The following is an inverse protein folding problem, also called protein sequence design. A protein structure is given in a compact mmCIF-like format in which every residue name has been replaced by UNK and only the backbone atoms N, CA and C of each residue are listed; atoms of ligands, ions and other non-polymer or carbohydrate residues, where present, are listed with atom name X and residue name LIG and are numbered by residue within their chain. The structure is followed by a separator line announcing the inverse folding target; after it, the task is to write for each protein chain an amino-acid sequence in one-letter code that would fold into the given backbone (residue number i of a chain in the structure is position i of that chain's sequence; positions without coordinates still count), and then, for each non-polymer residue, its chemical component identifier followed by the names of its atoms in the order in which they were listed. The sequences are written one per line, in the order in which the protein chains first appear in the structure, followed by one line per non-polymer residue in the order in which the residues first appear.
data_IF_204251724361
#
_entry.id   IF_204251724361
#
_cell.length_a   1.000
_cell.length_b   1.000
_cell.length_c   1.000
_cell.angle_alpha   90.00
_cell.angle_beta   90.00
_cell.angle_gamma   90.00
#
_symmetry.space_group_name_H-M   'P 1'
#
loop_
_entity.id
_entity.type
_entity.pdbx_description
1 polymer ?
#
# COMPACT_ATOMS: atom_id res chain seq x y z
N UNK A 1 11.90 -1.73 0.19
CA UNK A 1 11.80 -1.25 -0.95
C UNK A 1 10.52 -0.91 -1.92
N UNK A 2 10.43 -0.12 -2.22
CA UNK A 2 8.96 0.29 -2.79
C UNK A 2 9.22 0.01 -4.16
N UNK A 3 8.36 -0.79 -5.53
CA UNK A 3 7.79 -0.85 -6.50
C UNK A 3 6.72 -0.27 -6.96
N UNK A 4 6.49 0.57 -7.66
CA UNK A 4 4.99 0.82 -8.51
C UNK A 4 4.78 -0.38 -9.76
N UNK A 5 3.86 -0.69 -9.50
CA UNK A 5 3.08 -2.48 -9.83
C UNK A 5 2.95 -1.81 -11.38
N UNK A 6 3.33 -2.67 -12.54
CA UNK A 6 3.28 -2.70 -13.92
C UNK A 6 1.89 -4.26 -14.23
N UNK A 7 1.99 -3.84 -15.38
CA UNK A 7 0.63 -5.09 -16.04
C UNK A 7 1.00 -6.54 -16.01
N UNK A 8 1.89 -7.06 -15.53
CA UNK A 8 2.31 -7.73 -15.84
C UNK A 8 2.72 -8.82 -14.38
N UNK A 9 2.76 -7.53 -12.92
CA UNK A 9 2.71 -8.05 -11.89
C UNK A 9 0.97 -8.11 -11.14
N UNK A 10 -0.07 -8.30 -11.97
CA UNK A 10 -1.54 -8.06 -11.76
C UNK A 10 -1.64 -9.58 -11.07
N UNK A 11 -1.18 -10.58 -10.64
CA UNK A 11 -0.96 -11.89 -9.85
C UNK A 11 -0.70 -11.58 -8.91
N UNK A 12 0.09 -11.01 -8.76
CA UNK A 12 0.81 -10.63 -7.31
C UNK A 12 0.07 -10.01 -6.25
N UNK A 13 -0.43 -8.43 -7.05
CA UNK A 13 -1.10 -7.68 -6.41
C UNK A 13 -2.81 -8.10 -6.36
N UNK A 14 -3.32 -9.28 -7.40
CA UNK A 14 -4.69 -9.97 -6.71
C UNK A 14 -4.58 -10.64 -5.65
N UNK A 15 -3.89 -11.32 -5.61
CA UNK A 15 -3.25 -12.24 -4.16
C UNK A 15 -3.26 -11.36 -2.81
N UNK A 16 -2.56 -10.24 -2.63
CA UNK A 16 -1.95 -9.37 -1.70
C UNK A 16 -3.29 -8.48 -1.50
N UNK A 17 -3.87 -8.08 -2.35
CA UNK A 17 -4.99 -7.40 -2.28
C UNK A 17 -6.59 -8.56 -1.17
N UNK A 18 -6.55 -10.07 -1.55
CA UNK A 18 -7.40 -10.87 -1.13
C UNK A 18 -7.19 -10.71 0.80
N UNK A 19 -5.94 -10.64 1.43
CA UNK A 19 -5.90 -10.29 2.40
C UNK A 19 -6.59 -9.26 2.81
N UNK A 20 -7.33 -8.34 2.34
CA UNK A 20 -7.82 -7.15 3.09
C UNK A 20 -9.28 -7.43 3.53
N UNK A 21 -9.81 -7.25 4.02
CA UNK A 21 -10.79 -7.48 5.46
C UNK A 21 -12.04 -7.28 4.86
N UNK A 22 -12.20 -5.95 3.56
CA UNK A 22 -13.07 -5.22 3.25
C UNK A 22 -13.38 -5.80 2.01
N UNK A 23 -12.71 -6.36 1.58
CA UNK A 23 -12.32 -7.28 -0.16
C UNK A 23 -13.22 -8.90 -0.06
N UNK A 24 -14.39 -8.83 0.50
CA UNK A 24 -15.21 -10.17 0.73
C UNK A 24 -14.85 -10.94 -0.20
N UNK A 25 -14.45 -10.89 -1.43
CA UNK A 25 -14.68 -12.09 -2.76
C UNK A 25 -13.77 -11.64 -4.09
N UNK A 26 -13.50 -12.56 -5.22
CA UNK A 26 -12.64 -12.20 -6.06
C UNK A 26 -13.29 -11.04 -7.25
N UNK A 27 -14.40 -11.72 -6.92
CA UNK A 27 -15.11 -10.02 -7.92
C UNK A 27 -14.89 -8.60 -7.50
N UNK A 28 -15.21 -8.57 -5.74
CA UNK A 28 -14.30 -7.58 -5.46
C UNK A 28 -12.67 -6.89 -5.32
N UNK A 29 -11.94 -7.95 -5.26
CA UNK A 29 -10.86 -7.67 -5.45
C UNK A 29 -10.24 -6.82 -6.97
N UNK A 30 -10.72 -7.60 -8.37
CA UNK A 30 -10.90 -7.12 -9.26
C UNK A 30 -11.40 -5.90 -9.14
N UNK A 31 -12.88 -5.49 -8.84
CA UNK A 31 -13.58 -4.19 -9.18
C UNK A 31 -12.36 -3.28 -8.16
N UNK A 32 -11.79 -3.60 -7.06
CA UNK A 32 -10.58 -2.98 -6.49
C UNK A 32 -9.38 -2.50 -7.54
N UNK A 33 -8.71 -3.75 -7.71
CA UNK A 33 -8.00 -3.36 -8.91
C UNK A 33 -8.09 -2.79 -10.02
N UNK A 34 -9.27 -2.91 -10.44
CA UNK A 34 -9.54 -1.81 -11.80
C UNK A 34 -9.60 -0.35 -11.48
N UNK A 35 -10.19 -0.36 -10.56
CA UNK A 35 -10.38 1.15 -9.77
C UNK A 35 -9.49 1.87 -9.78
N UNK A 36 -8.00 0.79 -9.29
CA UNK A 36 -6.53 1.56 -9.37
C UNK A 36 -6.03 1.19 -10.94
N UNK A 37 -6.55 1.09 -12.01
CA UNK A 37 -5.77 0.88 -13.14
C UNK A 37 -6.63 2.04 -14.02
N UNK A 38 -7.86 2.95 -13.30
CA UNK A 38 -8.85 3.31 -14.06
C UNK A 38 -8.16 4.82 -14.37
N UNK A 39 -7.59 5.26 -13.13
CA UNK A 39 -7.07 6.59 -13.39
C UNK A 39 -5.46 6.79 -12.73
N UNK A 40 -4.57 7.98 -13.78
CA UNK A 40 -3.44 7.93 -13.45
C UNK A 40 -2.98 8.90 -12.20
N UNK A 41 -4.23 9.16 -11.35
CA UNK A 41 -3.48 9.80 -10.30
C UNK A 41 -3.47 8.83 -9.17
N UNK A 42 -4.17 7.52 -9.16
CA UNK A 42 -3.87 6.64 -8.59
C UNK A 42 -2.83 5.26 -8.77
N UNK A 43 -2.18 4.86 -7.83
CA UNK A 43 -1.10 3.86 -7.95
C UNK A 43 -1.36 2.98 -6.95
N UNK A 44 -0.54 1.36 -7.42
CA UNK A 44 -0.52 0.39 -6.48
C UNK A 44 1.27 0.08 -6.52
N UNK A 45 1.69 0.15 -4.73
CA UNK A 45 2.85 0.30 -4.80
C UNK A 45 2.75 -1.03 -4.03
N UNK A 46 3.75 -2.07 -4.06
CA UNK A 46 4.22 -2.96 -3.28
C UNK A 46 5.66 -2.68 -2.42
N UNK A 47 5.48 -3.45 -1.21
CA UNK A 47 7.12 -3.53 -0.77
C UNK A 47 7.65 -4.90 -0.83
N UNK A 48 8.94 -4.79 -1.34
CA UNK A 48 9.79 -6.18 -1.71
C UNK A 48 10.59 -5.88 -0.40
N UNK A 49 10.70 -7.24 0.49
CA UNK A 49 11.72 -7.66 1.14
C UNK A 49 12.89 -8.08 0.64
N UNK A 50 14.17 -7.18 1.71
CA UNK A 50 15.36 -7.16 1.00
C UNK A 50 15.95 -8.60 0.77
N UNK A 51 15.68 -9.27 2.38
CA UNK A 51 16.62 -10.55 2.52
C UNK A 51 15.76 -11.84 1.78
N UNK A 52 14.63 -11.42 1.19
CA UNK A 52 13.34 -12.64 0.81
C UNK A 52 13.15 -12.05 -0.67
N UNK A 53 13.02 -11.20 -0.90
CA UNK A 53 12.75 -10.82 -2.30
C UNK A 53 11.23 -10.89 -2.26
N UNK A 54 10.61 -11.32 -1.47
CA UNK A 54 8.90 -11.21 -1.55
C UNK A 54 8.84 -10.15 -1.63
N UNK A 55 7.42 -9.85 -1.98
CA UNK A 55 6.26 -8.52 -2.06
C UNK A 55 5.36 -8.86 -0.78
N UNK A 56 5.63 -8.38 0.38
CA UNK A 56 5.29 -8.19 1.65
C UNK A 56 4.15 -7.62 1.89
N UNK A 57 3.97 -6.47 1.16
CA UNK A 57 3.02 -5.18 1.73
C UNK A 57 2.43 -4.69 0.48
N UNK A 58 1.14 -4.07 0.15
CA UNK A 58 0.32 -3.74 -0.96
C UNK A 58 0.10 -2.38 -0.11
N UNK A 59 0.00 -1.24 -1.27
CA UNK A 59 -0.14 0.05 -0.82
C UNK A 59 -1.11 0.40 -1.77
N UNK A 60 -2.65 0.74 -2.00
CA UNK A 60 -2.68 1.31 -2.54
C UNK A 60 -3.34 3.03 -2.18
N UNK A 61 -2.93 3.67 -3.43
CA UNK A 61 -2.95 5.23 -2.84
C UNK A 61 -3.20 5.91 -4.08
N UNK A 62 -3.97 7.24 -4.12
CA UNK A 62 -4.35 8.21 -4.54
C UNK A 62 -3.90 9.67 -4.54
N UNK A 63 -3.31 10.58 -5.72
CA UNK A 63 -2.78 11.55 -5.69
C UNK A 63 -3.99 12.51 -5.74
N UNK A 64 -4.54 13.43 -4.90
CA UNK A 64 -5.30 14.36 -4.52
C UNK A 64 -5.10 15.51 -3.93
N UNK A 65 -4.82 16.49 -5.56
CA UNK A 65 -4.39 17.88 -4.46
C UNK A 65 -2.63 17.50 -4.18
N UNK A 66 -2.24 18.34 -3.29
CA UNK A 66 -1.00 18.39 -2.65
C UNK A 66 -1.19 16.66 -1.42
N UNK A 67 -1.79 16.30 -1.38
CA UNK A 67 -1.94 15.44 -0.96
C UNK A 67 -1.90 13.52 -1.70
N UNK A 68 -1.13 12.52 -1.16
CA UNK A 68 -1.71 11.28 -0.98
C UNK A 68 -2.00 10.71 -0.48
N UNK A 69 -3.13 10.34 -0.63
CA UNK A 69 -4.21 9.41 0.45
C UNK A 69 -3.60 8.06 -0.05
N UNK A 70 -3.35 7.82 1.45
CA UNK A 70 -2.92 6.13 1.43
C UNK A 70 -4.69 5.25 1.91
N UNK A 71 -5.17 4.61 0.87
CA UNK A 71 -6.38 3.77 0.89
C UNK A 71 -5.94 2.51 1.21
N UNK A 72 -5.39 1.84 1.13
CA UNK A 72 -5.06 0.44 1.55
C UNK A 72 -3.75 0.26 2.16
N UNK A 73 -3.41 -0.43 3.04
CA UNK A 73 -2.75 -1.31 3.43
C UNK A 73 -2.89 -2.69 4.08
N UNK A 74 -1.84 -3.44 3.13
CA UNK A 74 -2.51 -4.93 3.22
C UNK A 74 -0.91 -5.52 2.93
N UNK A 75 -0.80 -6.40 4.33
CA UNK A 75 0.40 -6.92 4.76
C UNK A 75 -0.26 -8.45 4.35
N UNK A 76 1.02 -8.82 4.03
CA UNK A 76 0.80 -10.70 3.56
C UNK A 76 1.11 -11.16 5.16
N UNK A 77 0.47 -12.45 5.11
CA UNK A 77 0.44 -12.88 6.11
C UNK A 77 1.84 -13.72 7.22
N UNK A 78 3.15 -13.56 6.35
CA UNK A 78 4.24 -13.71 6.53
C UNK A 78 4.83 -12.49 7.37
N UNK A 79 4.31 -11.56 7.17
CA UNK A 79 4.61 -10.69 8.10
C UNK A 79 3.91 -10.77 9.62
N UNK A 80 5.05 -10.52 10.39
CA UNK A 80 4.47 -10.72 12.12
C UNK A 80 3.71 -9.60 12.36
N UNK A 81 2.81 -9.38 13.28
CA UNK A 81 2.34 -8.42 14.15
C UNK A 81 3.25 -7.41 14.36
N UNK A 82 4.30 -8.26 15.63
CA UNK A 82 5.57 -7.26 15.92
C UNK A 82 6.32 -6.99 15.18
N UNK A 83 6.26 -6.81 13.78
CA UNK A 83 7.44 -6.06 12.47
C UNK A 83 6.58 -5.21 12.04
N UNK A 84 5.08 -5.35 12.18
CA UNK A 84 4.32 -4.07 11.34
C UNK A 84 4.57 -2.80 11.45
N UNK A 85 5.19 -2.54 12.93
CA UNK A 85 5.51 -1.04 13.51
C UNK A 85 6.63 -0.46 12.46
N UNK A 86 7.44 -1.60 12.69
CA UNK A 86 9.13 -1.19 12.11
C UNK A 86 8.87 -0.73 10.53
N UNK A 87 8.29 -2.24 10.03
CA UNK A 87 8.21 -2.00 8.66
C UNK A 87 7.36 -0.71 8.43
N UNK A 88 6.35 -0.17 8.73
CA UNK A 88 5.66 0.64 8.79
C UNK A 88 6.19 2.01 8.53
N UNK A 89 7.21 1.77 9.36
CA UNK A 89 8.05 3.17 9.72
C UNK A 89 8.82 3.82 7.96
N UNK A 90 9.26 2.78 7.46
CA UNK A 90 10.21 2.69 6.77
C UNK A 90 9.45 2.54 5.29
N UNK A 91 8.11 2.11 5.14
CA UNK A 91 7.09 2.14 4.22
C UNK A 91 6.88 4.08 4.25
N UNK A 92 6.44 4.46 5.37
CA UNK A 92 6.28 5.98 5.39
C UNK A 92 7.30 6.93 4.79
N UNK A 93 8.30 6.34 5.10
CA UNK A 93 9.24 7.25 4.86
C UNK A 93 10.17 7.04 3.19
N UNK A 94 10.07 5.68 2.27
CA UNK A 94 9.88 5.76 1.29
C UNK A 94 8.60 6.47 0.59
N UNK A 95 7.66 6.53 1.14
CA UNK A 95 6.66 6.74 0.34
C UNK A 95 6.58 8.36 0.35
N UNK A 96 7.58 9.13 1.24
CA UNK A 96 7.99 10.66 1.68
C UNK A 96 9.23 10.67 0.15
N UNK A 97 9.98 9.58 0.37
CA UNK A 97 11.12 10.20 -1.21
C UNK A 97 10.74 9.60 -2.23
N UNK A 98 9.59 9.30 -2.26
CA UNK A 98 8.68 8.77 -4.05
C UNK A 98 7.54 9.94 -4.61
N UNK A 99 6.92 10.26 -3.27
CA UNK A 99 6.36 11.44 -3.45
C UNK A 99 6.57 13.06 -2.35
N UNK A 100 7.89 13.53 -2.60
CA UNK A 100 8.41 14.75 -1.97
C UNK A 100 7.59 15.62 -2.01
N UNK A 101 6.80 16.31 -3.04
CA UNK A 101 5.85 17.44 -2.92
C UNK A 101 4.49 16.80 -2.20
N UNK A 102 3.85 15.72 -1.76
CA UNK A 102 2.87 15.54 -1.52
C UNK A 102 3.02 15.46 0.32
N UNK A 103 1.37 16.07 0.88
CA UNK A 103 1.55 15.37 2.42
C UNK A 103 1.06 13.93 2.27
N UNK A 104 1.24 13.14 3.16
CA UNK A 104 1.10 11.74 3.03
C UNK A 104 -0.12 12.01 3.97
N UNK A 105 -0.78 11.12 4.02
CA UNK A 105 -2.53 11.24 4.80
C UNK A 105 -3.02 9.67 4.67
N UNK A 106 -3.95 9.01 5.66
CA UNK A 106 -4.77 8.05 5.30
C UNK A 106 -6.33 8.26 4.87
N UNK A 107 -6.91 7.68 4.32
CA UNK A 107 -8.20 7.15 4.74
C UNK A 107 -8.85 6.73 5.74
N UNK A 108 -10.29 7.15 5.67
CA UNK A 108 -10.59 6.84 7.38
C UNK A 108 -10.61 5.22 7.89
N UNK A 109 -10.35 4.18 7.10
CA UNK A 109 -9.65 2.82 7.04
C UNK A 109 -8.44 2.69 7.37
N UNK A 110 -7.67 3.62 6.84
CA UNK A 110 -5.97 3.65 7.32
C UNK A 110 -4.94 4.84 7.95
N UNK A 111 -5.79 5.82 8.21
CA UNK A 111 -5.80 6.91 9.47
C UNK A 111 -4.75 6.33 10.46
N UNK A 112 -5.24 5.75 10.79
CA UNK A 112 -4.39 5.22 12.49
C UNK A 112 -3.23 4.21 12.26
N UNK A 113 -3.18 3.97 11.23
CA UNK A 113 -1.62 3.30 10.66
C UNK A 113 -0.88 4.27 10.24
N UNK A 114 -1.38 5.04 9.28
CA UNK A 114 -0.53 6.35 8.83
C UNK A 114 -0.53 7.00 9.79
N UNK A 115 -0.58 7.71 10.93
CA UNK A 115 -0.34 8.19 12.05
C UNK A 115 0.30 7.76 12.84
N UNK A 116 0.37 6.58 13.26
CA UNK A 116 1.30 5.77 13.73
C UNK A 116 3.16 5.75 13.01
N UNK A 117 2.81 5.77 11.74
CA UNK A 117 3.83 5.79 11.49
C UNK A 117 4.50 7.34 11.11
N UNK A 118 3.87 8.15 11.29
CA UNK A 118 4.28 9.48 10.69
C UNK A 118 4.99 9.82 12.53
N UNK A 119 3.93 9.05 13.71
CA UNK A 119 4.21 10.01 14.85
C UNK A 119 5.65 9.07 15.92
N UNK A 120 6.22 8.22 14.94
CA UNK A 120 7.37 7.40 15.74
C UNK A 120 8.41 7.94 14.76
N UNK A 121 8.59 8.21 13.60
CA UNK A 121 9.54 8.83 12.21
C UNK A 121 10.62 9.86 12.92
#
# INVERSE_FOLDING_TARGET
MLVIVRKDQSKIVMGLLSYSSDLADIAAVQREYDWYQSDDSRDILLWRDEETHHFTVLLGVARVYNSLVIRHIVFSPEVLDRQKRTLGKRIYKALQAQYPDKVLMGSITTQKYVMAWQNES
#
